data_IF_729803728337
#
_entry.id   IF_729803728337
#
_cell.length_a   1.000
_cell.length_b   1.000
_cell.length_c   1.000
_cell.angle_alpha   90.00
_cell.angle_beta   90.00
_cell.angle_gamma   90.00
#
_symmetry.space_group_name_H-M   'P 1'
#
loop_
_entity.id
_entity.type
_entity.pdbx_description
1 polymer ?
#
# COMPACT_ATOMS: atom_id res chain seq x y z
N UNK A 1 -17.64 17.14 -18.37
CA UNK A 1 -17.63 16.21 -17.86
C UNK A 1 -17.61 15.52 -16.23
N UNK A 2 -18.74 14.91 -16.00
CA UNK A 2 -18.81 14.68 -14.64
C UNK A 2 -18.14 13.45 -14.51
N UNK A 3 -16.71 13.34 -13.74
CA UNK A 3 -15.97 12.35 -13.54
C UNK A 3 -16.71 11.15 -12.31
N UNK A 4 -16.53 9.76 -12.76
CA UNK A 4 -17.21 9.13 -12.27
C UNK A 4 -16.15 8.96 -10.92
N UNK A 5 -17.11 8.47 -9.55
CA UNK A 5 -16.82 8.34 -8.37
C UNK A 5 -15.45 7.95 -8.30
N UNK A 6 -15.36 6.80 -8.51
CA UNK A 6 -14.55 5.57 -9.04
C UNK A 6 -12.81 6.48 -9.77
N UNK A 7 -13.13 7.03 -10.93
CA UNK A 7 -11.98 7.79 -11.52
C UNK A 7 -11.43 9.06 -10.32
N UNK A 8 -12.64 9.74 -9.74
CA UNK A 8 -11.78 10.82 -8.34
C UNK A 8 -10.78 9.81 -7.76
N UNK A 9 -11.29 8.18 -6.74
CA UNK A 9 -10.79 7.96 -6.01
C UNK A 9 -9.54 7.49 -6.47
N UNK A 10 -9.75 7.10 -7.81
CA UNK A 10 -8.09 6.22 -8.56
C UNK A 10 -7.14 7.75 -8.85
N UNK A 11 -7.84 8.49 -8.85
CA UNK A 11 -6.42 9.75 -9.05
C UNK A 11 -5.81 10.19 -7.54
N UNK A 12 -6.81 10.09 -6.43
CA UNK A 12 -6.18 10.27 -4.87
C UNK A 12 -5.44 9.38 -4.95
N UNK A 13 -5.69 8.07 -4.86
CA UNK A 13 -4.61 7.12 -5.26
C UNK A 13 -3.62 6.98 -5.53
N UNK A 14 -3.24 7.64 -6.82
CA UNK A 14 -2.16 7.73 -7.87
C UNK A 14 -1.11 8.91 -7.09
N UNK A 15 -1.98 10.10 -6.55
CA UNK A 15 -1.62 11.00 -6.01
C UNK A 15 -0.68 10.98 -4.84
N UNK A 16 -1.08 9.58 -3.92
CA UNK A 16 -0.84 9.23 -2.75
C UNK A 16 0.58 8.59 -2.97
N UNK A 17 0.73 7.92 -4.38
CA UNK A 17 2.13 6.85 -4.54
C UNK A 17 2.69 7.69 -4.82
N UNK A 18 2.85 8.76 -5.90
CA UNK A 18 3.60 9.93 -6.39
C UNK A 18 4.49 10.44 -5.07
N UNK A 19 3.50 11.17 -4.31
CA UNK A 19 3.71 12.05 -3.01
C UNK A 19 4.62 10.40 -2.10
N UNK A 20 4.29 9.79 -1.95
CA UNK A 20 5.35 8.60 -1.25
C UNK A 20 6.11 8.52 -2.35
N UNK A 21 6.40 7.96 -3.18
CA UNK A 21 7.66 7.79 -3.92
C UNK A 21 8.29 9.20 -3.94
N UNK A 22 8.05 10.39 -3.81
CA UNK A 22 8.85 11.32 -3.83
C UNK A 22 9.23 11.80 -2.31
N UNK A 23 8.80 11.36 -1.65
CA UNK A 23 9.01 11.09 0.20
C UNK A 23 10.34 9.79 -0.15
N UNK A 24 10.34 9.08 -0.37
CA UNK A 24 11.30 8.26 -0.72
C UNK A 24 12.04 8.46 -1.18
N UNK A 25 12.32 8.95 -1.92
CA UNK A 25 13.34 9.54 -3.05
C UNK A 25 14.34 10.70 -2.67
N UNK A 26 13.29 11.87 -1.52
CA UNK A 26 13.98 12.84 -1.12
C UNK A 26 14.91 11.61 0.54
N UNK A 27 14.12 10.99 1.03
CA UNK A 27 14.73 10.20 2.34
C UNK A 27 15.94 9.22 1.51
N UNK A 28 16.09 8.80 0.58
CA UNK A 28 16.69 8.03 -0.21
C UNK A 28 18.16 8.61 -0.21
N UNK A 29 18.33 9.79 -0.92
CA UNK A 29 19.02 10.38 -1.08
C UNK A 29 20.19 11.25 0.06
N UNK A 30 19.16 11.49 0.79
CA UNK A 30 19.91 12.00 2.66
C UNK A 30 20.36 10.75 3.21
N UNK A 31 19.45 9.72 3.36
CA UNK A 31 19.54 8.54 4.33
C UNK A 31 20.85 7.43 3.75
N UNK A 32 20.58 7.36 2.28
CA UNK A 32 21.71 6.42 1.41
C UNK A 32 23.18 6.84 1.34
N UNK A 33 23.15 8.28 0.41
CA UNK A 33 24.39 8.88 0.94
C UNK A 33 25.21 9.35 1.98
N UNK A 34 24.23 8.91 3.01
CA UNK A 34 25.01 9.47 4.99
C UNK A 34 25.18 8.26 5.96
N UNK A 35 24.69 7.67 5.26
CA UNK A 35 24.48 6.64 6.44
C UNK A 35 24.90 5.07 5.71
N UNK A 36 26.14 4.60 6.14
CA UNK A 36 26.67 3.07 5.31
C UNK A 36 25.71 1.79 5.79
N UNK A 37 25.11 2.31 7.59
CA UNK A 37 24.37 0.52 7.78
C UNK A 37 22.50 0.48 7.19
N UNK A 38 22.84 -0.71 6.41
CA UNK A 38 21.67 -0.99 5.68
C UNK A 38 20.75 -0.92 6.84
N UNK A 39 20.75 -1.60 8.26
CA UNK A 39 20.05 -1.70 9.44
C UNK A 39 19.15 -0.51 9.72
N UNK A 40 20.05 0.76 8.97
CA UNK A 40 19.11 2.06 9.61
C UNK A 40 18.11 2.68 8.53
N UNK A 41 18.55 2.44 7.26
CA UNK A 41 17.64 2.59 6.08
C UNK A 41 16.35 1.53 6.45
N UNK A 42 16.71 0.24 6.75
CA UNK A 42 15.94 -0.65 6.64
C UNK A 42 14.91 -0.42 8.00
N UNK A 43 15.19 0.14 8.61
CA UNK A 43 14.61 0.94 9.93
C UNK A 43 13.61 2.15 9.60
N UNK A 44 14.15 2.99 9.01
CA UNK A 44 13.58 3.92 7.77
C UNK A 44 12.17 3.70 7.16
N UNK A 45 12.80 2.56 6.44
CA UNK A 45 11.29 1.84 5.60
C UNK A 45 10.54 1.36 5.98
N UNK A 46 10.72 0.92 7.30
CA UNK A 46 9.54 0.18 8.27
C UNK A 46 8.76 1.65 8.74
N UNK A 47 9.62 2.39 9.27
CA UNK A 47 8.63 3.53 9.77
C UNK A 47 8.23 4.06 9.69
N UNK A 48 8.57 4.92 8.10
CA UNK A 48 8.29 5.54 7.30
C UNK A 48 7.62 4.93 6.32
N UNK A 49 7.90 4.54 5.23
CA UNK A 49 7.39 3.84 3.85
C UNK A 49 6.13 2.76 4.26
N UNK A 50 6.10 1.72 5.28
CA UNK A 50 4.96 0.88 5.43
C UNK A 50 4.19 1.45 6.08
N UNK A 51 4.19 2.38 7.32
CA UNK A 51 2.65 2.95 7.73
C UNK A 51 2.10 3.48 6.47
N UNK A 52 2.63 4.74 6.13
CA UNK A 52 2.23 5.59 4.42
C UNK A 52 1.01 4.63 3.80
N UNK A 53 1.80 3.61 3.36
CA UNK A 53 1.10 2.47 2.37
C UNK A 53 0.08 1.63 3.33
N UNK A 54 0.18 1.46 4.59
CA UNK A 54 -0.29 0.13 5.36
C UNK A 54 -2.33 1.38 5.69
N UNK A 55 -1.83 2.48 6.18
CA UNK A 55 -2.70 3.34 7.01
C UNK A 55 -4.04 3.86 5.63
N UNK A 56 -3.64 4.17 4.64
CA UNK A 56 -4.49 4.86 3.54
C UNK A 56 -5.49 3.25 3.07
N UNK A 57 -4.72 1.79 2.92
CA UNK A 57 -6.03 0.92 2.19
C UNK A 57 -6.17 0.28 3.18
N UNK A 58 -6.80 0.17 4.31
CA UNK A 58 -7.17 -0.50 5.08
C UNK A 58 -9.03 -0.34 4.72
N UNK A 59 -9.22 0.82 3.88
CA UNK A 59 -11.20 1.10 3.60
C UNK A 59 -10.69 1.10 1.81
N UNK A 60 -9.67 0.63 1.23
CA UNK A 60 -9.47 0.92 -0.33
C UNK A 60 -10.15 -0.55 -0.71
N UNK A 61 -11.08 -0.78 -1.64
CA UNK A 61 -10.85 -1.62 -2.82
C UNK A 61 -10.05 -1.25 -4.04
N UNK A 62 -8.89 -1.59 -3.74
CA UNK A 62 -7.73 -1.59 -4.49
C UNK A 62 -7.52 -2.35 -5.79
N UNK A 63 -7.73 -1.37 -6.71
CA UNK A 63 -7.62 -2.34 -8.65
C UNK A 63 -6.51 -2.52 -8.20
N UNK A 64 -5.75 -4.14 -9.24
CA UNK A 64 -4.72 -4.63 -8.92
C UNK A 64 -3.52 -3.94 -9.75
N UNK A 65 -3.90 -2.39 -10.82
CA UNK A 65 -2.73 -2.18 -10.99
C UNK A 65 -2.28 -1.12 -9.99
N UNK A 66 -3.15 -0.68 -9.49
CA UNK A 66 -2.50 0.12 -8.08
C UNK A 66 -1.50 -0.61 -7.10
N UNK A 67 -1.89 -2.13 -6.81
CA UNK A 67 -1.11 -2.98 -6.58
C UNK A 67 0.09 -3.38 -6.37
N UNK A 68 0.44 -3.38 -8.28
CA UNK A 68 1.66 -3.53 -8.96
C UNK A 68 2.36 -2.25 -8.52
N UNK A 69 1.58 -1.07 -8.98
CA UNK A 69 2.91 0.15 -8.94
C UNK A 69 3.58 0.23 -6.99
N UNK A 70 2.61 -0.37 -6.33
CA UNK A 70 2.96 -0.20 -5.05
C UNK A 70 3.99 -1.51 -4.38
N UNK A 71 3.68 -2.56 -5.27
CA UNK A 71 5.12 -3.41 -4.62
C UNK A 71 6.56 -3.33 -6.02
N UNK A 72 5.66 -2.52 -7.33
CA UNK A 72 7.51 -1.90 -7.94
C UNK A 72 8.44 -1.59 -6.77
N UNK A 73 7.46 -0.02 -6.46
CA UNK A 73 8.04 0.73 -5.22
C UNK A 73 8.77 0.45 -4.57
N UNK A 74 8.31 -0.77 -3.69
CA UNK A 74 8.50 -1.74 -2.34
C UNK A 74 9.96 -2.53 -3.20
N UNK A 75 9.55 -2.79 -4.13
CA UNK A 75 10.97 -3.64 -4.47
C UNK A 75 11.78 -2.71 -5.33
N UNK A 76 11.79 -1.49 -6.16
CA UNK A 76 12.95 -0.76 -6.11
C UNK A 76 13.81 -0.16 -4.83
N UNK A 77 12.61 0.11 -4.00
CA UNK A 77 13.32 1.08 -2.37
C UNK A 77 14.44 -0.11 -1.71
N UNK A 78 14.03 -1.54 -1.42
CA UNK A 78 14.84 -2.63 -1.06
C UNK A 78 15.63 -3.39 -1.77
N UNK A 79 15.60 -3.29 -2.94
CA UNK A 79 17.03 -3.47 -4.07
C UNK A 79 17.89 -2.40 -4.03
N UNK A 80 17.72 -1.00 -3.43
CA UNK A 80 18.62 -0.21 -3.48
C UNK A 80 19.52 -0.28 -1.66
N UNK A 81 18.47 -0.98 -1.02
CA UNK A 81 19.29 -0.98 0.25
C UNK A 81 19.94 -1.78 0.12
N UNK A 82 19.74 -2.98 -0.48
CA UNK A 82 20.51 -4.43 -0.74
C UNK A 82 21.48 -4.29 -1.21
N UNK A 83 21.99 -3.36 -2.33
CA UNK A 83 23.05 -2.50 -3.13
C UNK A 83 22.81 -3.67 -4.59
N UNK A 84 21.55 -4.59 -5.03
CA UNK A 84 21.26 -4.91 -5.81
C UNK A 84 20.83 -4.22 -6.91
N UNK A 85 21.61 -4.18 -8.57
CA UNK A 85 21.01 -4.11 -9.53
C UNK A 85 19.62 -4.44 -10.03
N UNK A 86 19.18 -3.91 -11.33
CA UNK A 86 17.92 -4.71 -11.38
C UNK A 86 18.73 -5.93 -12.65
N UNK A 87 20.32 -5.42 -13.12
CA UNK A 87 21.02 -6.13 -13.96
C UNK A 87 20.88 -7.77 -13.51
N UNK A 88 21.24 -7.69 -12.02
CA UNK A 88 21.56 -8.94 -11.86
C UNK A 88 20.48 -10.02 -11.86
N UNK A 89 18.95 -9.60 -12.41
CA UNK A 89 17.99 -10.65 -12.35
C UNK A 89 17.61 -11.52 -10.73
N UNK A 90 17.97 -10.59 -9.69
CA UNK A 90 18.03 -11.19 -8.45
C UNK A 90 15.97 -11.49 -8.41
N UNK A 91 15.62 -12.40 -8.17
CA UNK A 91 14.35 -12.89 -7.92
C UNK A 91 13.68 -11.90 -6.33
N UNK A 92 12.46 -10.97 -6.39
CA UNK A 92 11.82 -10.11 -5.22
C UNK A 92 11.90 -11.22 -3.93
N UNK A 93 11.11 -12.12 -4.08
CA UNK A 93 11.54 -12.92 -3.52
C UNK A 93 12.91 -13.11 -2.41
N UNK A 94 13.89 -13.38 -3.04
CA UNK A 94 15.18 -13.37 -1.96
C UNK A 94 15.53 -12.24 -1.91
N UNK A 95 15.18 -11.32 -2.03
CA UNK A 95 15.68 -10.22 -1.43
C UNK A 95 15.16 -9.68 -0.72
N UNK A 96 13.32 -9.63 -0.24
CA UNK A 96 13.00 -9.60 0.81
C UNK A 96 13.11 -10.37 1.94
N UNK A 97 13.47 -11.71 1.57
CA UNK A 97 13.89 -12.80 2.83
C UNK A 97 15.35 -12.43 3.14
N UNK A 98 16.24 -11.80 2.21
CA UNK A 98 17.76 -11.56 2.76
C UNK A 98 17.55 -10.09 3.73
N UNK A 99 16.46 -9.03 3.67
CA UNK A 99 16.13 -8.43 4.42
C UNK A 99 15.39 -8.26 5.72
N UNK A 100 14.79 -9.73 5.93
CA UNK A 100 13.84 -10.06 6.73
C UNK A 100 13.16 -9.21 6.87
N UNK A 101 12.30 -9.22 5.21
CA UNK A 101 10.95 -7.62 4.85
C UNK A 101 10.28 -8.68 4.99
N UNK A 102 8.64 -8.56 5.47
CA UNK A 102 6.95 -8.97 5.05
C UNK A 102 6.89 -8.22 3.77
N UNK A 103 6.50 -8.98 3.03
CA UNK A 103 5.73 -8.12 1.70
C UNK A 103 4.85 -7.03 2.12
N UNK A 104 4.53 -6.05 1.48
CA UNK A 104 3.53 -4.81 1.88
C UNK A 104 2.01 -5.49 1.42
N UNK A 105 2.24 -6.18 0.15
CA UNK A 105 0.87 -6.80 0.34
C UNK A 105 0.12 -7.46 1.58
N UNK A 106 1.10 -8.52 1.59
CA UNK A 106 0.61 -10.09 3.07
C UNK A 106 -0.12 -8.94 3.83
N UNK A 107 1.21 -7.75 4.46
CA UNK A 107 0.42 -6.56 5.52
C UNK A 107 -0.47 -5.96 5.31
N UNK A 108 -0.98 -5.59 4.24
CA UNK A 108 -1.74 -5.24 3.92
C UNK A 108 -3.49 -6.09 3.99
N UNK A 109 -3.16 -7.46 3.32
CA UNK A 109 -4.06 -8.10 3.71
C UNK A 109 -4.43 -8.65 5.06
N UNK A 110 -3.27 -8.75 5.98
CA UNK A 110 -3.56 -8.83 7.23
C UNK A 110 -4.31 -7.86 8.02
N UNK A 111 -3.85 -6.75 7.23
CA UNK A 111 -4.54 -5.21 7.94
C UNK A 111 -6.39 -5.26 7.81
N UNK A 112 -6.28 -5.47 6.56
CA UNK A 112 -7.61 -5.58 5.59
C UNK A 112 -8.95 -6.25 6.51
N UNK A 113 -7.98 -7.68 6.79
CA UNK A 113 -8.36 -9.02 7.67
C UNK A 113 -8.88 -8.40 9.24
N UNK A 114 -8.14 -8.02 9.72
CA UNK A 114 -8.03 -7.70 11.31
C UNK A 114 -9.33 -6.64 11.13
N UNK A 115 -9.35 -5.49 10.13
CA UNK A 115 -10.61 -4.64 10.15
C UNK A 115 -11.94 -4.59 9.65
N UNK A 116 -11.74 -6.03 8.96
CA UNK A 116 -13.60 -6.88 8.80
C UNK A 116 -13.47 -7.52 10.05
N UNK A 117 -12.69 -8.17 10.67
CA UNK A 117 -13.46 -9.11 12.47
C UNK A 117 -13.45 -7.77 12.87
N UNK A 118 -12.66 -6.55 13.07
CA UNK A 118 -13.07 -5.42 14.27
C UNK A 118 -14.41 -4.88 13.74
N UNK A 119 -14.70 -4.62 11.89
CA UNK A 119 -16.19 -4.28 11.87
C UNK A 119 -17.13 -5.21 12.11
N UNK A 120 -17.22 -6.88 11.48
CA UNK A 120 -17.99 -7.39 12.32
C UNK A 120 -18.76 -7.66 13.44
N UNK A 121 -17.59 -7.44 14.38
CA UNK A 121 -17.90 -7.69 16.04
C UNK A 121 -18.50 -6.56 16.79
N UNK A 122 -18.41 -5.26 16.14
CA UNK A 122 -19.46 -3.92 16.56
C UNK A 122 -20.60 -3.78 16.67
N UNK A 123 -21.26 -3.39 17.46
CA UNK A 123 -22.46 -3.51 17.95
C UNK A 123 -23.48 -3.27 16.57
N UNK A 124 -24.14 -3.60 16.57
CA UNK A 124 -25.20 -3.33 14.86
C UNK A 124 -25.96 -1.70 14.56
N UNK A 125 -26.02 -0.98 15.65
CA UNK A 125 -26.08 0.13 15.76
C UNK A 125 -25.15 0.81 14.90
N UNK A 126 -23.66 0.47 14.56
CA UNK A 126 -22.65 1.10 13.76
C UNK A 126 -22.51 1.38 12.81
N UNK A 127 -22.51 2.58 11.82
CA UNK A 127 -22.90 2.44 10.25
C UNK A 127 -22.12 1.84 9.59
N UNK A 128 -20.87 1.54 10.33
CA UNK A 128 -19.58 0.99 9.29
C UNK A 128 -20.58 -0.68 9.28
N UNK A 129 -20.78 -1.18 10.39
CA UNK A 129 -21.53 -2.68 10.42
C UNK A 129 -22.71 -2.82 9.55
N UNK A 130 -23.54 -1.86 9.70
CA UNK A 130 -24.90 -1.60 8.93
C UNK A 130 -24.86 -1.92 7.33
N UNK A 131 -23.37 -0.88 6.58
CA UNK A 131 -22.95 -0.77 5.63
C UNK A 131 -22.06 -2.50 5.10
N UNK A 132 -21.61 -2.88 5.57
CA UNK A 132 -20.97 -4.14 5.66
C UNK A 132 -22.47 -5.29 5.34
N UNK A 133 -23.35 -5.48 6.22
CA UNK A 133 -24.34 -6.36 5.97
C UNK A 133 -25.97 -5.50 5.48
N UNK A 134 -25.73 -4.62 4.49
CA UNK A 134 -26.33 -4.09 3.91
C UNK A 134 -26.61 -4.89 2.43
N UNK A 135 -27.08 -5.72 1.70
CA UNK A 135 -27.39 -6.77 0.78
C UNK A 135 -27.80 -5.42 -0.62
N UNK A 136 -27.03 -5.27 -1.73
CA UNK A 136 -27.15 -4.62 -1.98
C UNK A 136 -28.84 -4.64 -3.27
N UNK A 137 -30.00 -4.04 -2.66
CA UNK A 137 -31.17 -4.78 -2.88
C UNK A 137 -31.63 -3.89 -4.08
N UNK A 138 -31.01 -2.60 -4.41
CA UNK A 138 -31.21 -1.66 -5.50
C UNK A 138 -30.81 -1.67 -6.93
N UNK A 139 -31.34 -2.22 -7.62
CA UNK A 139 -31.10 -2.35 -8.77
C UNK A 139 -30.71 -0.89 -9.69
N UNK A 140 -29.48 -0.40 -9.59
CA UNK A 140 -29.12 0.95 -10.36
C UNK A 140 -30.61 1.25 -11.21
N UNK A 141 -31.31 2.30 -11.37
CA UNK A 141 -32.33 2.65 -12.46
C UNK A 141 -31.39 2.91 -13.82
N UNK A 142 -31.94 2.22 -15.04
CA UNK A 142 -31.32 2.74 -16.16
C UNK A 142 -31.55 4.21 -16.76
N UNK A 143 -30.33 4.73 -16.62
CA UNK A 143 -30.10 6.02 -17.41
C UNK A 143 -30.77 5.71 -18.52
N UNK A 144 -32.25 6.91 -18.90
CA UNK A 144 -32.38 7.18 -20.22
C UNK A 144 -31.55 7.67 -21.35
#
# INVERSE_FOLDING_TARGET
MAFTSDERRNREIYTWIDKANTVLLELYRYVITKLELNTVKLLIFKSVFVPIFTYVHESWVVIKRVLYQVQAAEMTFLRRIHGVSLRYKVRSCKVGKALNVEPLLIRREKSQLLFFCHVTIMPQEISARQALLATATEKRPRRR
#
